data_IF_469299599793
#
_entry.id   IF_469299599793
#
_cell.length_a   1.000
_cell.length_b   1.000
_cell.length_c   1.000
_cell.angle_alpha   90.00
_cell.angle_beta   90.00
_cell.angle_gamma   90.00
#
_symmetry.space_group_name_H-M   'P 1'
#
loop_
_entity.id
_entity.type
_entity.pdbx_description
1 polymer ?
#
# COMPACT_ATOMS: atom_id res chain seq x y z
N UNK A 1 9.65 -0.11 22.43
CA UNK A 1 9.39 -1.55 21.66
C UNK A 1 9.30 -1.21 20.45
N UNK A 2 10.00 -1.31 18.99
CA UNK A 2 10.08 -0.67 18.05
C UNK A 2 9.61 -1.99 16.95
N UNK A 3 8.34 -1.61 16.12
CA UNK A 3 7.80 -2.48 15.27
C UNK A 3 8.60 -2.71 14.45
N UNK A 4 9.25 -3.39 14.23
CA UNK A 4 10.96 -3.75 12.91
C UNK A 4 10.52 -5.08 12.56
N UNK A 5 9.29 -5.67 12.87
CA UNK A 5 9.18 -7.24 12.03
C UNK A 5 8.25 -6.44 11.10
N UNK A 6 8.60 -7.18 9.75
CA UNK A 6 7.37 -7.00 8.50
C UNK A 6 5.96 -6.71 8.87
N UNK A 7 5.54 -5.57 7.68
CA UNK A 7 4.24 -5.45 7.79
C UNK A 7 4.64 -7.21 6.43
N UNK A 8 4.50 -7.86 7.27
CA UNK A 8 4.05 -9.21 6.69
C UNK A 8 3.02 -9.37 5.84
N UNK A 9 2.87 -9.28 3.98
CA UNK A 9 1.36 -8.73 3.44
C UNK A 9 0.04 -9.51 4.06
N UNK A 10 -0.14 -10.44 5.10
CA UNK A 10 -0.60 -10.92 5.65
C UNK A 10 -1.67 -9.68 6.77
N UNK A 11 -1.33 -8.44 6.53
CA UNK A 11 -2.19 -7.16 7.21
C UNK A 11 -2.77 -6.29 6.72
N UNK A 12 -2.57 -5.54 5.22
CA UNK A 12 -3.03 -5.32 4.61
C UNK A 12 -5.02 -5.17 4.24
N UNK A 13 -4.82 -6.48 3.94
CA UNK A 13 -6.43 -6.60 3.82
C UNK A 13 -7.55 -6.26 5.19
N UNK A 14 -6.80 -6.69 6.27
CA UNK A 14 -7.77 -6.68 7.45
C UNK A 14 -7.31 -4.95 7.71
N UNK A 15 -6.59 -4.47 7.51
CA UNK A 15 -6.19 -2.66 7.91
C UNK A 15 -7.14 -1.92 6.56
N UNK A 16 -7.93 -2.32 5.36
CA UNK A 16 -8.00 -2.28 4.26
C UNK A 16 -9.64 -2.00 4.96
N UNK A 17 -10.07 -2.96 5.19
CA UNK A 17 -11.30 -3.42 6.07
C UNK A 17 -11.96 -2.24 7.44
N UNK A 18 -10.75 -1.13 8.13
CA UNK A 18 -10.58 -1.07 9.00
C UNK A 18 -11.64 0.92 8.83
N UNK A 19 -12.69 1.00 9.31
CA UNK A 19 -13.44 2.42 9.17
C UNK A 19 -11.92 3.84 8.73
N UNK A 20 -11.09 3.63 9.52
CA UNK A 20 -10.07 4.86 9.76
C UNK A 20 -9.34 4.79 8.30
N UNK A 21 -9.06 3.36 7.41
CA UNK A 21 -8.67 3.15 6.42
C UNK A 21 -9.23 3.64 5.51
N UNK A 22 -10.41 3.13 5.18
CA UNK A 22 -11.77 3.70 4.23
C UNK A 22 -11.68 5.04 4.38
N UNK A 23 -11.87 5.89 5.64
CA UNK A 23 -12.14 7.32 5.68
C UNK A 23 -11.00 7.81 5.33
N UNK A 24 -9.66 7.43 5.75
CA UNK A 24 -8.31 8.49 5.40
C UNK A 24 -8.00 8.99 3.77
N UNK A 25 -7.50 10.30 3.41
CA UNK A 25 -7.42 10.66 2.23
C UNK A 25 -5.76 10.88 2.11
N UNK A 26 -5.21 10.20 3.23
CA UNK A 26 -3.71 10.83 3.13
C UNK A 26 -2.71 9.39 3.68
N UNK A 27 -1.94 8.38 2.86
CA UNK A 27 -1.74 7.19 3.60
C UNK A 27 0.01 7.28 3.58
N UNK A 28 0.51 7.38 4.19
CA UNK A 28 2.06 7.40 4.67
C UNK A 28 2.49 6.15 4.98
N UNK A 29 2.95 5.59 3.56
CA UNK A 29 3.58 3.75 3.88
C UNK A 29 5.21 3.80 3.67
N UNK A 30 5.45 2.40 4.47
CA UNK A 30 6.98 2.38 4.22
C UNK A 30 7.26 0.82 3.94
N UNK A 31 7.52 0.37 3.25
CA UNK A 31 7.62 -0.87 2.49
C UNK A 31 8.87 -1.78 2.39
N UNK A 32 9.52 -2.32 3.28
CA UNK A 32 10.17 -3.19 3.95
C UNK A 32 11.08 -4.57 2.71
N UNK A 33 10.06 -5.10 2.77
CA UNK A 33 9.76 -5.92 1.66
C UNK A 33 9.68 -6.02 -0.13
N UNK A 34 9.87 -6.74 -0.98
CA UNK A 34 9.80 -6.83 -1.87
C UNK A 34 8.29 -7.22 -2.45
N UNK A 35 7.85 -5.73 -3.28
CA UNK A 35 6.46 -6.05 -4.10
C UNK A 35 5.70 -5.45 -2.90
N UNK A 36 4.17 -4.81 -3.86
CA UNK A 36 3.40 -3.85 -3.21
C UNK A 36 2.08 -5.18 -2.49
N UNK A 37 0.91 -4.43 -1.56
CA UNK A 37 0.28 -5.14 -1.66
C UNK A 37 -1.18 -4.94 -3.04
N UNK A 38 -2.02 -5.28 -2.82
CA UNK A 38 -3.22 -5.26 -3.85
C UNK A 38 -3.57 -3.73 -4.10
N UNK A 39 -3.44 -3.43 -5.38
CA UNK A 39 -3.80 -1.72 -5.53
C UNK A 39 -5.28 -1.05 -5.42
N UNK A 40 -6.04 -1.92 -5.15
CA UNK A 40 -7.44 -2.04 -5.09
C UNK A 40 -7.16 -1.39 -3.86
N UNK A 41 -6.66 -1.42 -2.97
CA UNK A 41 -6.90 -1.16 -1.56
C UNK A 41 -6.17 0.09 -1.11
N UNK A 42 -5.53 0.82 -2.00
CA UNK A 42 -5.03 2.14 -1.92
C UNK A 42 -5.15 2.70 -3.04
N UNK A 43 -7.07 3.16 -3.54
CA UNK A 43 -7.79 3.90 -5.23
C UNK A 43 -8.07 4.95 -4.34
N UNK A 44 -8.55 4.76 -2.85
CA UNK A 44 -9.19 5.71 -2.48
C UNK A 44 -8.42 6.73 -1.78
N UNK A 45 -7.42 6.79 -1.31
CA UNK A 45 -6.23 7.55 -0.55
C UNK A 45 -6.12 8.88 -2.09
N UNK A 46 -5.89 9.71 -1.62
CA UNK A 46 -5.90 11.28 -2.51
C UNK A 46 -4.53 11.58 -2.69
N UNK A 47 -3.71 11.39 -1.58
CA UNK A 47 -2.25 11.08 -1.81
C UNK A 47 -1.80 9.93 -0.70
N UNK A 48 -0.79 9.18 -1.35
CA UNK A 48 -0.20 8.55 -1.09
C UNK A 48 1.40 9.01 -1.12
N UNK A 49 2.46 9.12 -0.06
CA UNK A 49 3.74 8.99 0.40
C UNK A 49 4.06 7.86 0.04
N UNK A 50 4.76 6.93 -0.04
CA UNK A 50 5.35 5.64 0.10
C UNK A 50 7.49 5.75 -0.33
N UNK A 51 7.96 4.61 0.53
CA UNK A 51 9.00 4.37 0.98
C UNK A 51 9.29 2.89 0.76
N UNK A 52 10.34 2.35 -0.62
CA UNK A 52 10.20 1.41 -0.96
C UNK A 52 11.61 0.75 -1.19
N UNK A 53 12.10 -0.41 -0.57
CA UNK A 53 13.06 -1.17 -1.34
C UNK A 53 13.34 -1.27 -2.41
N UNK A 54 12.94 -2.96 -2.68
CA UNK A 54 12.50 -2.97 -4.06
C UNK A 54 11.30 -3.14 -4.83
N UNK A 55 10.63 -2.89 -5.78
CA UNK A 55 9.31 -3.58 -5.84
C UNK A 55 9.27 -4.40 -7.51
N UNK A 56 8.25 -4.78 -7.91
CA UNK A 56 8.12 -5.79 -9.22
C UNK A 56 7.67 -4.29 -9.98
N UNK A 57 8.43 -4.38 -11.39
CA UNK A 57 7.85 -3.89 -12.55
C UNK A 57 6.36 -4.38 -12.56
N UNK A 58 5.76 -5.40 -12.57
CA UNK A 58 4.53 -5.37 -12.48
C UNK A 58 3.51 -4.72 -11.95
N UNK A 59 4.41 -4.37 -10.48
CA UNK A 59 3.15 -3.69 -9.49
C UNK A 59 3.21 -2.42 -10.11
N UNK A 60 4.77 -1.78 -10.79
CA UNK A 60 4.72 -0.27 -10.99
C UNK A 60 3.15 -0.43 -12.13
N UNK A 61 3.47 -1.00 -13.36
CA UNK A 61 2.82 -1.08 -14.27
C UNK A 61 1.06 -1.55 -13.98
N UNK A 62 0.96 -2.25 -12.52
CA UNK A 62 -0.79 -2.56 -12.23
C UNK A 62 -0.91 -1.29 -11.46
N UNK A 63 -0.20 -0.06 -11.04
CA UNK A 63 -0.40 1.05 -10.40
C UNK A 63 -1.09 1.85 -11.76
N UNK A 64 0.21 2.31 -13.04
CA UNK A 64 -0.22 2.74 -13.60
C UNK A 64 -1.67 2.76 -14.56
N UNK A 65 -1.67 1.04 -14.68
CA UNK A 65 -2.90 0.86 -15.22
C UNK A 65 -4.46 1.29 -14.10
N UNK A 66 -4.25 1.14 -13.25
CA UNK A 66 -5.36 2.01 -11.89
C UNK A 66 -5.88 2.83 -11.92
N UNK A 67 -4.62 3.34 -12.29
CA UNK A 67 -5.19 5.53 -12.76
C UNK A 67 -5.28 6.18 -13.93
N UNK A 68 -5.00 4.94 -14.80
CA UNK A 68 -5.44 5.55 -16.42
C UNK A 68 -6.73 5.09 -16.54
N UNK A 69 -8.11 4.64 -15.95
CA UNK A 69 -9.03 4.70 -16.00
C UNK A 69 -9.86 5.45 -15.41
#
# INVERSE_FOLDING_TARGET
MSISEGLEQYNIDEIAEMDQWKQAKHLGLRVYETGLPPIEHFLHFSTIEAHFGSIYLTDVVNLCDSVSK
#
